data_IF_787256138654
#
_entry.id   IF_787256138654
#
_cell.length_a   1.000
_cell.length_b   1.000
_cell.length_c   1.000
_cell.angle_alpha   90.00
_cell.angle_beta   90.00
_cell.angle_gamma   90.00
#
_symmetry.space_group_name_H-M   'P 1'
#
loop_
_entity.id
_entity.type
_entity.pdbx_description
1 polymer ?
#
# COMPACT_ATOMS: atom_id res chain seq x y z
N UNK A 1 34.99 -51.39 -34.57
CA UNK A 1 33.87 -51.45 -33.12
C UNK A 1 33.87 -49.79 -33.17
N UNK A 2 33.12 -49.65 -33.69
CA UNK A 2 32.28 -47.81 -33.90
C UNK A 2 31.93 -47.40 -32.57
N UNK A 3 31.90 -46.65 -31.43
CA UNK A 3 31.39 -45.67 -30.59
C UNK A 3 29.86 -45.48 -30.86
N UNK A 4 29.19 -45.22 -29.80
CA UNK A 4 27.42 -44.43 -30.25
C UNK A 4 28.06 -43.50 -29.22
N UNK A 5 26.83 -42.61 -29.54
CA UNK A 5 26.69 -41.13 -28.94
C UNK A 5 27.37 -40.05 -29.68
N UNK A 6 27.15 -39.91 -30.53
CA UNK A 6 26.76 -38.73 -31.48
C UNK A 6 25.05 -38.08 -30.74
N UNK A 7 25.22 -36.60 -30.67
CA UNK A 7 23.91 -35.87 -30.33
C UNK A 7 24.29 -35.51 -28.92
N UNK A 8 24.59 -34.17 -28.70
CA UNK A 8 23.81 -32.78 -29.11
C UNK A 8 25.01 -31.44 -29.21
N UNK A 9 25.29 -31.01 -29.95
CA UNK A 9 25.81 -29.77 -30.10
C UNK A 9 24.24 -29.33 -30.35
N UNK A 10 24.13 -27.78 -29.63
CA UNK A 10 22.81 -26.82 -29.34
C UNK A 10 22.29 -26.64 -28.08
N UNK A 11 22.55 -26.20 -27.17
CA UNK A 11 22.43 -25.25 -26.86
C UNK A 11 23.18 -24.55 -25.31
N UNK A 12 24.46 -23.83 -26.00
CA UNK A 12 25.18 -22.74 -24.81
C UNK A 12 25.02 -21.49 -25.44
N UNK A 13 24.14 -21.21 -25.27
CA UNK A 13 23.32 -19.82 -25.95
C UNK A 13 22.13 -19.28 -25.38
N UNK A 14 21.96 -19.11 -24.19
CA UNK A 14 21.40 -18.23 -23.03
C UNK A 14 21.83 -18.25 -22.18
N UNK A 15 22.92 -17.63 -21.88
CA UNK A 15 23.89 -16.66 -21.31
C UNK A 15 23.46 -15.51 -21.33
N UNK A 16 22.48 -14.19 -20.75
CA UNK A 16 22.37 -12.73 -20.76
C UNK A 16 20.78 -12.61 -21.29
N UNK A 17 20.03 -13.55 -20.98
CA UNK A 17 18.60 -12.56 -20.33
C UNK A 17 18.63 -11.98 -18.46
N UNK A 18 19.61 -10.79 -19.44
CA UNK A 18 19.61 -10.01 -18.25
C UNK A 18 18.34 -9.02 -18.92
N UNK A 19 17.14 -8.99 -17.74
CA UNK A 19 15.85 -8.32 -17.83
C UNK A 19 15.80 -7.01 -17.08
N UNK A 20 16.63 -5.76 -17.87
CA UNK A 20 16.78 -4.44 -16.44
C UNK A 20 15.31 -4.05 -17.28
N UNK A 21 14.09 -4.32 -16.14
CA UNK A 21 13.22 -3.75 -16.49
C UNK A 21 11.74 -3.85 -15.14
N UNK A 22 12.62 -3.24 -14.04
CA UNK A 22 11.35 -3.10 -13.06
C UNK A 22 12.10 -1.97 -12.34
N UNK A 23 12.25 -0.69 -13.40
CA UNK A 23 12.44 0.62 -12.59
C UNK A 23 11.16 1.15 -12.10
N UNK A 24 10.20 1.47 -12.21
CA UNK A 24 8.44 1.69 -11.91
C UNK A 24 8.28 1.11 -10.81
N UNK A 25 8.47 -0.66 -10.76
CA UNK A 25 7.79 -1.03 -9.48
C UNK A 25 8.89 -1.05 -8.41
N UNK A 26 10.54 -0.88 -8.51
CA UNK A 26 11.28 -0.53 -7.66
C UNK A 26 11.17 1.00 -6.97
N UNK A 27 10.71 2.09 -7.94
CA UNK A 27 10.56 3.17 -7.21
C UNK A 27 9.16 3.65 -7.06
N UNK A 28 7.62 3.33 -7.09
CA UNK A 28 6.61 2.86 -6.22
C UNK A 28 6.93 2.42 -4.49
N UNK A 29 7.53 1.39 -5.12
CA UNK A 29 8.14 0.49 -3.42
C UNK A 29 8.81 1.18 -2.59
N UNK A 30 9.65 2.06 -3.23
CA UNK A 30 10.34 3.04 -2.53
C UNK A 30 10.20 3.90 -1.83
N UNK A 31 8.98 4.52 -2.31
CA UNK A 31 8.49 6.18 -2.25
C UNK A 31 7.48 5.68 -1.01
N UNK A 32 6.51 4.41 -1.41
CA UNK A 32 5.38 3.74 -0.27
C UNK A 32 6.33 3.57 0.95
N UNK A 33 7.53 3.34 0.96
CA UNK A 33 8.75 3.15 2.10
C UNK A 33 8.98 4.42 2.87
N UNK A 34 8.98 5.27 1.90
CA UNK A 34 9.51 6.99 2.32
C UNK A 34 8.07 7.57 2.61
N UNK A 35 7.27 7.24 2.14
CA UNK A 35 5.67 7.82 3.15
C UNK A 35 5.41 7.37 4.35
N UNK A 36 5.35 5.64 4.25
CA UNK A 36 5.14 5.07 5.28
C UNK A 36 5.90 5.41 7.12
N UNK A 37 7.26 5.94 6.46
CA UNK A 37 8.86 6.79 7.18
C UNK A 37 8.10 7.50 8.02
N UNK A 38 7.61 8.77 6.73
CA UNK A 38 7.44 9.59 7.54
C UNK A 38 6.04 9.86 8.74
N UNK A 39 5.40 8.74 8.21
CA UNK A 39 4.41 8.68 8.75
C UNK A 39 4.37 8.33 10.24
N UNK A 40 5.34 7.05 10.40
CA UNK A 40 6.04 6.56 11.70
C UNK A 40 6.78 7.82 11.82
N UNK A 41 8.02 7.88 11.59
CA UNK A 41 8.37 9.14 12.54
C UNK A 41 7.79 10.57 13.46
N UNK A 42 6.67 10.91 12.16
CA UNK A 42 5.86 12.33 12.60
C UNK A 42 4.81 11.52 13.53
N UNK A 43 4.26 10.45 13.68
CA UNK A 43 3.32 9.83 14.70
C UNK A 43 1.92 9.92 13.90
N UNK A 44 1.83 10.12 12.72
CA UNK A 44 0.63 10.00 12.19
C UNK A 44 -0.55 9.71 12.48
N UNK A 45 -0.51 8.13 13.10
CA UNK A 45 -1.20 7.41 13.31
C UNK A 45 -1.82 7.59 14.79
N UNK A 46 -0.86 8.74 15.58
CA UNK A 46 -1.65 9.19 16.74
C UNK A 46 -2.90 10.32 16.59
N UNK A 47 -2.48 10.92 15.50
CA UNK A 47 -2.80 12.41 15.27
C UNK A 47 -4.81 12.36 15.45
N UNK A 48 -5.24 13.40 16.60
CA UNK A 48 -6.58 13.70 16.36
C UNK A 48 -7.57 13.46 15.21
N UNK A 49 -7.39 13.87 13.86
CA UNK A 49 -7.86 13.67 12.59
C UNK A 49 -7.77 12.52 12.24
N UNK A 50 -6.55 11.52 12.23
CA UNK A 50 -6.84 10.20 11.42
C UNK A 50 -7.83 9.26 12.40
N UNK A 51 -7.85 9.61 14.49
CA UNK A 51 -8.66 8.72 14.73
C UNK A 51 -9.93 9.20 14.75
N UNK A 52 -10.50 10.66 13.88
CA UNK A 52 -11.74 10.79 13.47
C UNK A 52 -12.10 9.67 12.06
N UNK A 53 -11.83 9.94 11.59
CA UNK A 53 -11.57 9.61 10.24
C UNK A 53 -12.19 8.13 10.30
N UNK A 54 -11.34 7.64 11.56
CA UNK A 54 -11.57 5.67 11.74
C UNK A 54 -12.47 5.52 12.99
N UNK A 55 -13.21 6.72 13.20
CA UNK A 55 -13.91 6.72 14.53
C UNK A 55 -13.43 6.15 15.76
N UNK A 56 -12.04 5.87 15.87
CA UNK A 56 -11.04 5.59 17.15
C UNK A 56 -11.60 6.06 18.65
N UNK A 57 -11.91 5.24 19.15
CA UNK A 57 -11.91 5.80 20.92
C UNK A 57 -11.13 5.32 21.83
N UNK A 58 -10.44 6.05 22.74
CA UNK A 58 -9.66 5.69 23.51
C UNK A 58 -10.45 4.53 24.20
N UNK A 59 -9.48 3.66 25.08
CA UNK A 59 -10.15 2.40 25.87
C UNK A 59 -9.96 2.82 27.25
N UNK A 60 -10.52 2.16 27.82
CA UNK A 60 -10.42 2.55 29.36
C UNK A 60 -8.88 2.31 29.91
N UNK A 61 -8.25 1.08 29.42
CA UNK A 61 -7.01 0.82 30.02
C UNK A 61 -5.83 0.56 28.99
N UNK A 62 -6.25 2.26 28.53
CA UNK A 62 -4.67 2.41 26.92
C UNK A 62 -5.49 1.88 25.73
N UNK A 63 -4.82 2.78 24.85
CA UNK A 63 -4.88 2.40 23.45
C UNK A 63 -6.01 2.73 22.49
N UNK A 64 -6.76 2.44 21.42
CA UNK A 64 -7.47 2.83 20.68
C UNK A 64 -8.60 2.27 20.05
N UNK A 65 -9.54 1.58 20.21
CA UNK A 65 -10.48 0.88 19.06
C UNK A 65 -11.81 1.85 18.42
N UNK A 66 -11.78 1.12 17.04
CA UNK A 66 -12.72 1.40 15.38
C UNK A 66 -14.48 1.34 16.26
N UNK A 67 -14.81 2.49 16.50
CA UNK A 67 -16.69 2.08 16.86
C UNK A 67 -17.16 1.70 15.48
N UNK A 68 -16.20 1.30 14.36
CA UNK A 68 -17.13 0.25 12.99
C UNK A 68 -16.32 -0.99 13.18
N UNK A 69 -17.74 -1.63 13.05
CA UNK A 69 -17.81 -3.26 12.79
C UNK A 69 -17.89 -3.58 11.61
N UNK A 70 -17.85 -2.93 10.44
CA UNK A 70 -17.24 -3.67 9.80
C UNK A 70 -16.00 -3.59 8.97
N UNK A 71 -15.84 -5.16 8.87
CA UNK A 71 -13.95 -5.38 8.51
C UNK A 71 -13.87 -4.99 6.89
N UNK A 72 -14.57 -4.86 6.37
CA UNK A 72 -14.12 -4.03 4.63
C UNK A 72 -14.13 -2.71 5.23
N UNK A 73 -14.10 -2.00 6.34
CA UNK A 73 -13.67 -0.55 6.90
C UNK A 73 -12.50 -0.25 6.73
N UNK A 74 -11.68 -1.29 6.94
CA UNK A 74 -10.10 -1.85 7.35
C UNK A 74 -9.06 -1.99 6.21
N UNK A 75 -8.03 -1.58 6.22
CA UNK A 75 -7.21 -1.83 5.12
C UNK A 75 -5.94 -3.19 6.02
N UNK A 76 -6.09 -3.08 7.53
CA UNK A 76 -5.49 -4.02 8.10
C UNK A 76 -6.34 -4.59 9.11
N UNK A 77 -6.20 -6.49 8.88
CA UNK A 77 -6.77 -7.33 9.85
C UNK A 77 -6.81 -6.70 11.32
N UNK A 78 -5.67 -6.01 11.47
CA UNK A 78 -5.32 -5.19 13.02
C UNK A 78 -6.13 -3.99 13.31
N UNK A 79 -6.63 -3.51 12.01
CA UNK A 79 -7.09 -2.07 11.80
C UNK A 79 -8.48 -1.51 12.36
N UNK A 80 -8.89 -2.30 13.39
CA UNK A 80 -10.12 -2.03 14.22
C UNK A 80 -9.35 -1.51 15.35
N UNK A 81 -8.04 -2.03 16.06
CA UNK A 81 -7.46 -1.75 17.32
C UNK A 81 -5.93 -1.48 17.14
N UNK A 82 -5.36 -1.23 15.84
CA UNK A 82 -3.57 -0.80 15.85
C UNK A 82 -4.44 0.30 14.55
N UNK A 83 -4.34 1.94 15.46
CA UNK A 83 -4.40 2.42 13.97
C UNK A 83 -2.54 3.21 13.31
N UNK A 84 -1.94 2.12 13.93
CA UNK A 84 -0.83 2.43 12.83
C UNK A 84 -0.72 1.56 11.81
N UNK A 85 -1.03 0.16 11.98
CA UNK A 85 -1.40 -1.01 11.19
C UNK A 85 -2.38 -0.43 10.27
N UNK A 86 -3.27 0.38 10.45
CA UNK A 86 -4.41 1.01 9.22
C UNK A 86 -3.65 2.11 8.68
N UNK A 87 -3.06 1.98 9.23
CA UNK A 87 -2.55 3.75 8.34
C UNK A 87 -1.58 3.17 7.74
N UNK A 88 -0.62 2.22 8.01
CA UNK A 88 0.67 1.71 6.66
C UNK A 88 0.02 0.81 5.81
N UNK A 89 -1.50 0.31 6.56
CA UNK A 89 -1.67 -0.68 5.02
C UNK A 89 -2.96 0.20 4.25
N UNK A 90 -3.06 1.31 5.03
CA UNK A 90 -4.33 2.66 4.07
C UNK A 90 -2.99 3.18 3.14
N UNK A 91 -1.78 3.42 2.99
CA UNK A 91 -0.77 3.87 2.79
C UNK A 91 0.02 3.38 1.39
N UNK A 92 -0.03 1.42 1.41
CA UNK A 92 -0.08 0.50 1.31
C UNK A 92 -1.48 0.63 -0.13
N UNK A 93 -2.33 0.54 0.40
CA UNK A 93 -3.61 0.25 -0.64
C UNK A 93 -3.89 1.47 -1.56
N UNK A 94 -2.87 2.81 -1.54
CA UNK A 94 -3.32 3.49 -2.67
C UNK A 94 -1.83 3.62 -3.87
N UNK A 95 -1.49 2.51 -3.79
CA UNK A 95 -0.93 2.27 -4.89
C UNK A 95 -1.01 1.16 -5.47
N UNK A 96 -1.77 0.36 -5.13
CA UNK A 96 -2.82 -0.32 -5.51
C UNK A 96 -3.60 -0.59 -6.34
N UNK A 97 -4.33 -1.13 -7.51
CA UNK A 97 -5.58 -0.70 -8.54
C UNK A 97 -6.89 -1.85 -7.76
N UNK A 98 -6.34 -2.49 -7.09
CA UNK A 98 -7.56 -3.26 -6.18
C UNK A 98 -8.39 -2.62 -5.89
N UNK A 99 -10.12 -3.12 -6.37
CA UNK A 99 -11.02 -3.15 -5.57
C UNK A 99 -11.26 -3.43 -3.84
N UNK A 100 -11.45 -2.14 -2.86
CA UNK A 100 -11.39 -1.81 -1.36
C UNK A 100 -12.76 -1.68 -0.96
N UNK A 101 -13.24 -1.59 0.32
CA UNK A 101 -14.30 -1.65 0.90
C UNK A 101 -15.85 -1.92 0.29
N UNK A 102 -16.65 -1.18 0.68
CA UNK A 102 -18.04 -1.08 0.54
C UNK A 102 -18.37 -0.65 -1.08
N UNK A 103 -17.53 0.25 -1.90
CA UNK A 103 -17.90 0.94 -2.90
C UNK A 103 -17.29 0.16 -4.10
N UNK A 104 -16.65 -0.55 -3.74
CA UNK A 104 -15.64 -1.72 -4.49
C UNK A 104 -14.66 -0.97 -5.49
N UNK A 105 -14.18 -0.04 -4.78
CA UNK A 105 -13.31 0.97 -5.84
C UNK A 105 -12.00 1.34 -5.13
N UNK A 106 -10.61 1.28 -6.03
CA UNK A 106 -8.93 1.52 -5.96
C UNK A 106 -9.57 2.76 -4.29
N UNK A 107 -8.27 1.94 -3.29
CA UNK A 107 -8.99 2.44 -1.89
C UNK A 107 -8.45 4.25 -2.12
N UNK A 108 -7.88 5.00 -2.84
CA UNK A 108 -7.94 6.33 -3.46
C UNK A 108 -9.56 7.00 -3.62
N UNK A 109 -10.51 6.14 -3.91
CA UNK A 109 -11.90 6.63 -3.87
C UNK A 109 -12.99 6.04 -2.68
N UNK A 110 -12.42 4.83 -2.46
CA UNK A 110 -13.23 4.22 -1.78
C UNK A 110 -13.31 4.86 -0.27
N UNK A 111 -12.15 5.68 0.20
CA UNK A 111 -11.62 6.58 1.36
C UNK A 111 -10.75 7.80 1.01
N UNK A 112 -11.72 8.42 -0.04
CA UNK A 112 -11.24 9.78 -0.09
C UNK A 112 -10.73 10.87 0.72
N UNK A 113 -11.74 10.57 1.72
CA UNK A 113 -11.23 11.59 2.87
C UNK A 113 -10.18 11.30 3.61
N UNK A 114 -9.75 10.27 3.63
CA UNK A 114 -8.27 9.54 4.00
C UNK A 114 -7.32 9.88 2.68
N UNK A 115 -7.56 9.37 1.70
CA UNK A 115 -6.62 9.69 1.28
C UNK A 115 -5.77 11.71 0.88
N UNK A 116 -6.87 11.84 0.90
CA UNK A 116 -6.67 14.14 0.89
C UNK A 116 -5.87 14.69 2.10
N UNK A 117 -6.47 13.69 3.15
CA UNK A 117 -5.65 14.23 4.70
C UNK A 117 -4.22 13.57 4.57
N UNK A 118 -3.64 12.86 3.89
CA UNK A 118 -2.31 11.97 4.00
C UNK A 118 -1.84 12.72 2.82
N UNK A 119 -2.42 12.49 1.81
CA UNK A 119 -1.67 13.35 0.57
C UNK A 119 -1.36 14.92 1.52
N UNK A 120 -1.80 15.83 2.00
CA UNK A 120 -1.60 17.06 2.07
C UNK A 120 -0.72 16.77 3.35
N UNK A 121 -0.53 16.25 4.35
CA UNK A 121 -0.01 16.07 5.09
C UNK A 121 1.48 15.86 5.22
N UNK A 122 1.63 14.41 4.04
CA UNK A 122 2.59 14.12 3.61
C UNK A 122 3.60 14.70 2.64
N UNK A 123 2.61 15.58 1.92
CA UNK A 123 3.15 16.41 0.51
C UNK A 123 3.41 15.15 -0.26
N UNK A 124 2.14 14.55 -1.13
CA UNK A 124 2.30 13.92 -1.98
C UNK A 124 3.25 14.32 -3.19
N UNK A 125 3.58 13.46 -3.66
CA UNK A 125 4.54 13.88 -5.17
C UNK A 125 3.41 13.31 -6.29
N UNK A 126 2.42 13.35 -6.79
CA UNK A 126 1.65 13.37 -8.05
C UNK A 126 2.27 12.72 -9.05
N UNK A 127 3.45 12.54 -9.43
CA UNK A 127 4.30 12.01 -10.21
C UNK A 127 4.33 10.77 -10.00
N UNK A 128 4.74 10.32 -8.59
CA UNK A 128 4.96 9.23 -8.23
C UNK A 128 3.48 8.25 -7.68
N UNK A 129 2.69 8.95 -7.23
CA UNK A 129 1.33 8.47 -6.86
C UNK A 129 0.48 9.75 -7.42
N UNK A 130 0.19 9.15 -8.49
CA UNK A 130 -1.09 9.66 -9.69
C UNK A 130 -1.77 9.62 -8.30
N UNK A 131 -2.70 10.82 -8.42
CA UNK A 131 -4.28 10.85 -7.88
C UNK A 131 -5.65 10.46 -9.48
N UNK A 132 -6.30 9.12 -8.76
CA UNK A 132 -7.26 9.32 -9.95
C UNK A 132 -8.49 9.83 -9.57
N UNK A 133 -9.31 9.74 -10.85
CA UNK A 133 -9.94 10.46 -11.20
C UNK A 133 -11.60 9.39 -10.12
N UNK A 134 -11.77 10.02 -9.48
CA UNK A 134 -13.30 8.64 -8.72
C UNK A 134 -14.17 9.15 -9.48
N UNK A 135 -15.18 8.46 -9.87
CA UNK A 135 -16.52 8.20 -9.96
C UNK A 135 -17.70 8.79 -8.74
N UNK A 136 -18.55 9.87 -8.92
CA UNK A 136 -19.17 10.24 -7.74
C UNK A 136 -20.25 9.22 -7.36
#
# INVERSE_FOLDING_TARGET
>A
MLGPFFLLSVIFLTFLVFHPSDSLATSKSSYLQELQQRAIDTRLYDQRYWHLLLHYRPNVFGGFTSEVDDPDFFMSQEGKTDPKAELLATLHQFFSPEAVGRSQQPAQCAFIARYSWLKKILEFNDERLPPLECPR
#
